data_IF_540966969172
#
_entry.id   IF_540966969172
#
_cell.length_a   1.000
_cell.length_b   1.000
_cell.length_c   1.000
_cell.angle_alpha   90.00
_cell.angle_beta   90.00
_cell.angle_gamma   90.00
#
_symmetry.space_group_name_H-M   'P 1'
#
loop_
_entity.id
_entity.type
_entity.pdbx_description
1 polymer ?
#
# COMPACT_ATOMS: atom_id res chain seq x y z
N UNK A 1 30.39 8.98 56.51
CA UNK A 1 29.77 10.31 56.17
C UNK A 1 28.72 10.12 56.02
N UNK A 2 27.19 10.91 56.49
CA UNK A 2 26.20 10.84 55.87
C UNK A 2 25.74 12.24 54.61
N UNK A 3 25.50 11.80 53.50
CA UNK A 3 25.11 12.95 52.26
C UNK A 3 23.78 12.52 51.94
N UNK A 4 22.68 13.63 52.33
CA UNK A 4 21.25 13.30 52.71
C UNK A 4 20.67 13.67 51.66
N UNK A 5 19.66 13.04 51.22
CA UNK A 5 18.49 13.36 49.82
C UNK A 5 17.49 14.40 50.18
N UNK A 6 17.61 15.29 49.27
CA UNK A 6 16.58 16.45 49.11
C UNK A 6 15.47 16.16 47.89
N UNK A 7 14.33 15.61 48.55
CA UNK A 7 12.53 15.93 47.93
C UNK A 7 12.52 17.19 47.79
N UNK A 8 12.19 17.60 46.51
CA UNK A 8 11.60 19.19 46.51
C UNK A 8 10.20 19.15 45.51
N UNK A 9 8.66 18.42 46.87
CA UNK A 9 7.73 19.67 46.49
C UNK A 9 6.93 19.35 44.98
N UNK A 10 6.05 18.91 45.21
CA UNK A 10 4.36 19.31 44.11
C UNK A 10 4.11 20.15 44.87
N UNK A 11 3.85 21.36 43.82
CA UNK A 11 2.44 22.39 44.10
C UNK A 11 1.48 22.48 43.08
N UNK A 12 0.32 21.59 44.21
CA UNK A 12 -0.96 21.80 43.08
C UNK A 12 -1.47 23.44 43.10
N UNK A 13 -2.10 23.67 42.52
CA UNK A 13 -2.91 25.04 42.29
C UNK A 13 -4.16 24.81 41.77
N UNK A 14 -5.58 24.58 42.22
CA UNK A 14 -6.42 24.31 41.92
C UNK A 14 -7.09 25.85 41.76
N UNK A 15 -8.22 26.72 41.42
CA UNK A 15 -9.33 27.24 41.79
C UNK A 15 -9.37 27.74 39.99
N UNK A 16 -10.82 28.03 39.53
CA UNK A 16 -12.36 28.25 40.22
C UNK A 16 -12.76 28.11 38.90
N UNK A 17 -14.28 27.55 38.69
CA UNK A 17 -14.78 27.87 37.86
C UNK A 17 -15.95 29.10 37.82
N UNK A 18 -16.44 29.86 36.99
CA UNK A 18 -17.16 30.82 36.97
C UNK A 18 -18.13 30.57 35.25
N UNK A 19 -19.45 30.12 35.90
CA UNK A 19 -20.39 29.65 34.65
C UNK A 19 -21.26 31.20 34.94
N UNK A 20 -21.60 31.73 33.54
CA UNK A 20 -22.98 32.53 33.80
C UNK A 20 -23.06 33.20 32.22
N UNK A 21 -23.97 33.34 31.80
CA UNK A 21 -24.15 34.01 30.63
C UNK A 21 -25.06 33.76 29.16
N UNK A 22 -26.36 33.38 28.67
CA UNK A 22 -26.59 33.08 27.88
C UNK A 22 -27.47 34.99 27.53
N UNK A 23 -26.85 35.33 26.08
CA UNK A 23 -26.99 36.67 25.82
C UNK A 23 -26.90 36.24 23.87
N UNK A 24 -28.00 37.23 23.09
CA UNK A 24 -28.60 37.27 21.56
C UNK A 24 -27.47 38.20 21.52
N UNK A 25 -27.90 37.96 19.64
CA UNK A 25 -27.71 38.91 18.23
C UNK A 25 -26.23 39.73 18.25
N UNK A 26 -25.93 39.65 16.73
CA UNK A 26 -25.61 40.84 15.83
C UNK A 26 -24.78 39.65 15.05
N UNK A 27 -25.50 39.60 13.16
CA UNK A 27 -25.56 40.84 12.64
C UNK A 27 -24.25 41.04 12.06
N UNK A 28 -23.62 40.51 10.85
CA UNK A 28 -23.92 41.38 9.48
C UNK A 28 -23.11 40.10 8.52
N UNK A 29 -23.27 39.90 7.16
CA UNK A 29 -23.16 40.62 5.73
C UNK A 29 -22.65 39.21 5.22
N UNK A 30 -23.03 38.14 4.35
CA UNK A 30 -23.66 38.54 3.13
C UNK A 30 -22.71 39.03 1.95
N UNK A 31 -22.32 38.62 0.82
CA UNK A 31 -22.58 38.38 -0.53
C UNK A 31 -21.69 37.08 -0.97
N UNK A 32 -22.53 36.40 -1.83
CA UNK A 32 -23.61 36.11 -2.33
C UNK A 32 -22.92 36.21 -4.27
N UNK A 33 -23.10 35.54 -4.95
CA UNK A 33 -23.60 35.20 -6.87
C UNK A 33 -22.91 34.34 -7.44
N UNK A 34 -23.41 33.70 -7.73
CA UNK A 34 -23.53 32.81 -9.70
C UNK A 34 -22.45 32.17 -10.14
N UNK A 35 -22.53 31.38 -10.36
CA UNK A 35 -23.07 30.10 -11.58
C UNK A 35 -22.52 30.64 -12.97
N UNK A 36 -22.13 29.19 -13.34
CA UNK A 36 -22.49 28.73 -14.47
C UNK A 36 -21.50 27.59 -14.59
N UNK A 37 -21.61 26.60 -14.96
CA UNK A 37 -22.47 25.14 -15.82
C UNK A 37 -21.41 25.46 -17.05
N UNK A 38 -21.16 24.27 -17.02
CA UNK A 38 -21.09 23.37 -17.69
C UNK A 38 -20.76 23.52 -19.28
N UNK A 39 -20.32 22.62 -19.96
CA UNK A 39 -20.13 21.97 -21.74
C UNK A 39 -18.83 20.61 -21.59
N UNK A 40 -20.00 19.90 -21.63
CA UNK A 40 -19.62 18.81 -22.24
C UNK A 40 -19.20 18.42 -23.99
N UNK A 41 -19.51 17.39 -24.25
CA UNK A 41 -18.07 17.17 -25.51
C UNK A 41 -18.59 17.42 -26.92
N UNK A 42 -17.83 17.48 -27.88
CA UNK A 42 -18.20 17.52 -29.34
C UNK A 42 -17.39 16.52 -29.87
N UNK A 43 -17.78 15.55 -30.81
CA UNK A 43 -17.58 13.99 -31.52
C UNK A 43 -17.25 15.01 -32.63
N UNK A 44 -16.65 13.14 -33.18
CA UNK A 44 -16.87 12.95 -34.54
C UNK A 44 -15.19 13.46 -35.30
N UNK A 45 -14.46 12.64 -35.89
CA UNK A 45 -14.50 11.89 -36.81
C UNK A 45 -13.95 9.92 -37.14
N UNK A 46 -13.83 9.28 -38.18
CA UNK A 46 -14.15 8.32 -38.67
C UNK A 46 -13.15 7.42 -38.32
N UNK A 47 -12.99 6.03 -38.44
CA UNK A 47 -12.27 5.20 -38.63
C UNK A 47 -11.96 4.25 -39.60
N UNK A 48 -11.09 5.11 -40.47
CA UNK A 48 -10.61 4.36 -41.12
C UNK A 48 -10.08 3.03 -41.67
N UNK A 49 -10.72 2.25 -41.91
CA UNK A 49 -10.52 0.86 -42.58
C UNK A 49 -9.82 0.63 -43.31
N UNK A 50 -8.87 -0.22 -43.27
CA UNK A 50 -7.82 -1.18 -44.06
C UNK A 50 -7.95 -2.45 -44.08
N UNK A 51 -8.74 -3.08 -44.66
CA UNK A 51 -8.42 -4.09 -44.77
C UNK A 51 -7.52 -4.76 -45.95
N UNK A 52 -6.64 -5.42 -45.39
CA UNK A 52 -5.73 -6.38 -46.78
C UNK A 52 -5.86 -8.21 -45.58
N UNK A 53 -6.57 -8.93 -46.52
CA UNK A 53 -5.99 -10.48 -45.74
C UNK A 53 -5.81 -11.07 -47.31
N UNK A 54 -4.42 -11.39 -47.09
CA UNK A 54 -3.64 -12.92 -48.23
C UNK A 54 -2.58 -13.00 -47.08
N UNK A 55 -2.87 -14.80 -46.79
CA UNK A 55 -2.89 -15.43 -46.91
C UNK A 55 -1.18 -16.08 -47.77
N UNK A 56 -0.72 -16.89 -46.34
CA UNK A 56 -0.38 -18.40 -47.46
C UNK A 56 0.01 -19.19 -46.11
N UNK A 57 -0.45 -20.53 -46.19
CA UNK A 57 -0.07 -21.69 -45.76
C UNK A 57 1.12 -22.19 -45.86
N UNK A 58 1.33 -23.04 -45.22
CA UNK A 58 2.29 -24.17 -44.76
C UNK A 58 2.34 -24.95 -43.32
N UNK A 59 2.04 -26.01 -43.26
CA UNK A 59 1.83 -27.09 -42.07
C UNK A 59 3.42 -27.57 -42.14
N UNK A 60 4.35 -27.81 -41.42
CA UNK A 60 5.14 -29.27 -40.68
C UNK A 60 5.12 -29.55 -39.37
N UNK A 61 3.80 -30.56 -39.73
CA UNK A 61 3.68 -31.63 -38.79
C UNK A 61 4.60 -32.86 -38.87
N UNK A 62 5.84 -33.49 -38.16
CA UNK A 62 6.22 -34.29 -37.96
C UNK A 62 7.16 -34.92 -36.41
N UNK A 63 6.52 -36.04 -35.65
CA UNK A 63 6.60 -36.01 -34.32
C UNK A 63 8.46 -36.93 -34.43
N UNK A 64 8.73 -37.61 -33.38
CA UNK A 64 9.00 -38.68 -33.22
C UNK A 64 10.74 -38.18 -32.50
N UNK A 65 11.51 -38.15 -31.01
CA UNK A 65 12.05 -39.20 -30.86
C UNK A 65 11.50 -39.45 -28.91
N UNK A 66 11.53 -40.93 -28.25
CA UNK A 66 11.58 -41.37 -27.35
C UNK A 66 12.83 -41.68 -26.81
N UNK A 67 13.57 -40.73 -25.81
CA UNK A 67 14.47 -41.26 -25.63
C UNK A 67 14.49 -41.34 -23.61
N UNK A 68 14.17 -42.16 -22.87
CA UNK A 68 14.26 -42.65 -21.56
C UNK A 68 14.46 -41.78 -20.49
N UNK A 69 13.79 -42.40 -19.01
CA UNK A 69 13.88 -42.40 -17.76
C UNK A 69 14.92 -42.96 -17.35
N UNK A 70 15.47 -41.93 -16.67
CA UNK A 70 16.54 -42.62 -14.84
C UNK A 70 15.77 -41.14 -14.27
N UNK A 71 15.57 -41.58 -12.56
CA UNK A 71 15.45 -40.23 -12.60
C UNK A 71 16.66 -39.81 -10.90
N UNK A 72 16.07 -38.78 -10.26
CA UNK A 72 17.18 -37.63 -9.16
C UNK A 72 17.77 -36.58 -9.56
N UNK A 73 16.83 -35.68 -9.32
CA UNK A 73 17.73 -34.78 -8.91
C UNK A 73 15.99 -34.04 -8.09
N UNK A 74 16.33 -33.90 -6.99
CA UNK A 74 15.49 -33.32 -6.15
C UNK A 74 16.19 -31.68 -6.06
N UNK A 75 16.44 -31.66 -6.82
CA UNK A 75 16.28 -29.77 -6.39
C UNK A 75 14.63 -29.38 -6.44
N UNK A 76 14.96 -29.04 -4.71
CA UNK A 76 14.05 -28.35 -4.38
C UNK A 76 13.93 -27.16 -4.72
N UNK A 77 13.16 -26.64 -5.79
CA UNK A 77 12.34 -25.72 -6.38
C UNK A 77 11.80 -24.59 -5.44
N UNK A 78 12.77 -23.90 -4.92
CA UNK A 78 11.74 -22.89 -4.46
C UNK A 78 11.02 -21.99 -5.47
N UNK A 79 9.95 -22.64 -5.49
CA UNK A 79 8.73 -21.44 -5.82
C UNK A 79 8.90 -20.36 -5.50
N UNK A 80 9.85 -19.30 -6.31
CA UNK A 80 9.41 -17.76 -6.22
C UNK A 80 7.80 -17.59 -6.78
N UNK A 81 7.10 -17.96 -5.95
CA UNK A 81 5.50 -18.07 -5.82
C UNK A 81 5.24 -16.13 -6.39
N UNK A 82 5.97 -15.80 -7.45
CA UNK A 82 5.75 -14.58 -8.00
C UNK A 82 4.01 -14.77 -8.38
N UNK A 83 3.56 -13.51 -6.86
CA UNK A 83 2.27 -13.65 -6.90
C UNK A 83 1.65 -13.20 -8.11
N UNK A 84 0.46 -13.80 -9.10
CA UNK A 84 -0.27 -13.45 -10.09
C UNK A 84 -1.00 -12.34 -10.15
N UNK A 85 -1.10 -11.81 -10.84
CA UNK A 85 -1.65 -10.70 -11.21
C UNK A 85 -3.52 -10.93 -11.26
N UNK A 86 -4.20 -11.24 -10.52
CA UNK A 86 -5.68 -11.20 -10.49
C UNK A 86 -5.96 -10.80 -11.76
N UNK A 87 -7.01 -11.88 -12.34
CA UNK A 87 -7.60 -11.67 -13.69
C UNK A 87 -8.38 -11.05 -13.85
N UNK A 88 -9.34 -10.61 -12.97
CA UNK A 88 -10.93 -9.56 -12.80
C UNK A 88 -10.23 -8.97 -12.24
N UNK A 89 -9.85 -7.34 -12.58
CA UNK A 89 -9.84 -6.07 -11.77
C UNK A 89 -10.85 -4.95 -11.23
N UNK A 90 -12.29 -5.99 -11.88
CA UNK A 90 -13.61 -5.15 -10.76
C UNK A 90 -13.37 -4.52 -9.95
N UNK A 91 -13.31 -3.53 -9.31
CA UNK A 91 -13.30 -2.65 -8.21
C UNK A 91 -14.10 -3.19 -7.37
N UNK A 92 -14.55 -3.62 -6.39
CA UNK A 92 -14.56 -4.02 -5.23
C UNK A 92 -14.74 -3.76 -3.60
N UNK A 93 -15.44 -3.63 -2.60
CA UNK A 93 -15.57 -3.02 -1.36
C UNK A 93 -14.16 -4.03 -0.55
N UNK A 94 -13.35 -3.46 0.03
CA UNK A 94 -12.39 -3.83 0.90
C UNK A 94 -12.77 -4.66 1.68
N UNK A 95 -12.65 -6.13 1.99
CA UNK A 95 -12.93 -7.52 3.24
C UNK A 95 -12.47 -6.37 4.49
N UNK A 96 -11.22 -6.58 4.09
CA UNK A 96 -10.05 -5.56 5.37
C UNK A 96 -9.64 -4.55 5.58
N UNK A 97 -10.22 -4.02 6.83
CA UNK A 97 -9.38 -2.61 6.90
C UNK A 97 -8.05 -2.71 6.84
N UNK A 98 -7.93 -1.26 5.79
CA UNK A 98 -6.29 -0.98 5.39
C UNK A 98 -6.90 0.45 6.66
N UNK A 99 -5.11 1.08 7.24
CA UNK A 99 -5.25 2.41 7.95
C UNK A 99 -4.29 3.01 7.55
N UNK A 100 -4.13 4.37 7.57
CA UNK A 100 -3.34 5.52 7.23
C UNK A 100 -2.03 5.03 8.33
N UNK A 101 -0.93 5.38 7.42
CA UNK A 101 0.10 5.51 8.01
C UNK A 101 1.02 4.87 7.65
N UNK A 102 2.17 4.56 7.98
CA UNK A 102 3.90 3.65 7.59
C UNK A 102 3.67 2.70 7.85
N UNK A 103 3.74 1.51 6.71
CA UNK A 103 4.04 0.48 6.69
C UNK A 103 5.74 0.17 6.84
N UNK A 104 6.12 -0.25 7.79
CA UNK A 104 7.83 -0.81 7.39
C UNK A 104 8.30 -1.96 7.96
N UNK A 105 9.35 -2.11 6.49
CA UNK A 105 9.59 -3.74 6.79
C UNK A 105 10.33 -4.12 8.03
N UNK A 106 9.65 -5.04 8.12
CA UNK A 106 9.51 -5.91 9.50
C UNK A 106 11.04 -6.51 9.61
N UNK A 107 11.65 -6.80 8.95
CA UNK A 107 13.10 -7.32 9.04
C UNK A 107 14.10 -6.20 8.76
N UNK A 108 13.82 -5.03 9.63
CA UNK A 108 14.15 -3.85 9.72
C UNK A 108 15.23 -3.91 10.86
N UNK A 109 15.72 -4.78 11.42
CA UNK A 109 16.68 -5.06 12.73
C UNK A 109 17.86 -5.76 11.62
N UNK A 110 17.16 -7.07 10.66
CA UNK A 110 18.12 -7.77 10.02
C UNK A 110 18.94 -6.76 9.19
N UNK A 111 18.42 -5.51 8.44
CA UNK A 111 19.16 -4.65 7.71
C UNK A 111 19.68 -3.63 8.73
N UNK A 112 20.19 -3.58 9.87
CA UNK A 112 20.73 -3.06 10.62
C UNK A 112 22.26 -3.88 10.77
N UNK A 113 23.33 -3.36 9.56
CA UNK A 113 24.35 -4.20 10.11
C UNK A 113 24.97 -4.35 11.17
N UNK A 114 25.67 -5.15 12.15
CA UNK A 114 26.38 -5.15 13.26
C UNK A 114 27.66 -4.44 12.87
N UNK A 115 28.05 -4.90 11.88
CA UNK A 115 29.73 -4.16 11.53
C UNK A 115 29.43 -2.61 11.03
N UNK A 116 28.03 -1.99 11.31
CA UNK A 116 28.33 -0.39 10.74
C UNK A 116 28.18 -0.36 9.53
N UNK A 117 27.38 -1.14 8.64
CA UNK A 117 26.70 -0.81 7.03
C UNK A 117 25.79 -0.11 7.24
N UNK A 118 25.59 0.49 5.86
CA UNK A 118 24.28 1.49 5.96
C UNK A 118 23.21 0.60 5.81
N UNK A 119 22.25 1.15 7.51
CA UNK A 119 21.08 0.87 7.00
C UNK A 119 20.11 1.08 6.11
N UNK A 120 19.44 0.22 5.58
CA UNK A 120 18.65 0.51 4.01
C UNK A 120 17.66 -0.62 4.11
N UNK A 121 16.30 0.23 4.00
CA UNK A 121 15.10 -0.55 3.86
C UNK A 121 14.27 0.27 3.26
N UNK A 122 13.39 -0.52 2.88
CA UNK A 122 11.58 0.07 2.36
C UNK A 122 10.51 0.27 3.30
N UNK A 123 10.02 1.65 3.11
CA UNK A 123 8.52 1.78 4.03
C UNK A 123 7.47 2.10 2.99
N UNK A 124 5.94 1.76 3.19
CA UNK A 124 5.39 1.98 2.28
C UNK A 124 4.18 3.09 2.95
N UNK A 125 4.06 3.94 2.61
CA UNK A 125 3.23 5.24 3.25
C UNK A 125 1.45 4.91 2.52
N UNK A 126 1.05 5.00 3.13
CA UNK A 126 -0.69 4.66 3.10
C UNK A 126 -1.43 5.94 3.64
N UNK A 127 -2.35 6.44 2.17
CA UNK A 127 -3.37 7.48 2.43
C UNK A 127 -4.50 7.31 1.57
N UNK A 128 -5.58 8.36 2.18
CA UNK A 128 -6.82 8.70 1.22
C UNK A 128 -7.65 7.33 1.09
N UNK A 129 -7.66 6.57 2.04
CA UNK A 129 -8.23 5.40 2.10
C UNK A 129 -9.78 5.68 1.60
N UNK A 130 -10.90 4.75 0.77
CA UNK A 130 -12.09 4.86 0.44
C UNK A 130 -12.39 3.05 0.58
N UNK A 131 -13.42 3.23 0.63
CA UNK A 131 -14.49 1.38 1.03
C UNK A 131 -13.74 0.65 -0.38
N UNK A 132 -13.13 1.02 -1.35
CA UNK A 132 -12.92 0.79 -3.03
C UNK A 132 -11.42 0.91 -3.01
N UNK A 133 -10.72 1.57 -2.48
CA UNK A 133 -9.25 1.75 -3.13
C UNK A 133 -8.11 2.47 -1.90
N UNK A 134 -6.72 2.76 -2.09
CA UNK A 134 -5.93 4.02 -1.16
C UNK A 134 -5.22 3.72 -1.76
N UNK A 135 -4.57 5.40 -1.29
CA UNK A 135 -3.41 5.55 -2.50
C UNK A 135 -2.43 4.73 -1.22
N UNK A 136 -0.67 4.88 -1.95
CA UNK A 136 0.40 4.59 -2.02
C UNK A 136 1.50 5.09 -1.55
N UNK A 137 2.70 5.25 -1.29
CA UNK A 137 3.68 5.91 -1.99
C UNK A 137 5.47 4.83 -1.12
N UNK A 138 6.00 4.53 -1.88
CA UNK A 138 7.22 3.84 -1.60
C UNK A 138 8.32 4.21 -1.51
N UNK A 139 9.38 4.40 -0.37
CA UNK A 139 10.49 5.16 -0.24
C UNK A 139 11.18 4.23 0.37
N UNK A 140 12.10 4.34 -0.54
CA UNK A 140 13.55 3.52 0.60
C UNK A 140 14.31 4.93 1.56
N UNK A 141 14.79 4.30 2.55
CA UNK A 141 15.15 4.83 3.58
C UNK A 141 16.77 4.09 3.39
N UNK A 142 17.96 5.54 3.81
CA UNK A 142 18.60 5.15 3.70
C UNK A 142 19.67 6.08 4.68
N UNK A 143 20.57 5.24 5.92
CA UNK A 143 21.02 6.39 7.20
C UNK A 143 19.92 7.50 7.58
N UNK A 144 18.55 7.41 7.65
CA UNK A 144 17.49 8.33 8.18
C UNK A 144 17.20 9.71 6.86
N UNK A 145 17.90 9.08 6.20
CA UNK A 145 17.95 9.67 4.12
C UNK A 145 16.52 8.93 3.59
N UNK A 146 15.60 9.37 3.32
CA UNK A 146 14.09 9.07 2.80
C UNK A 146 14.04 9.83 1.10
N UNK A 147 14.21 8.65 0.28
CA UNK A 147 14.47 8.04 -1.53
C UNK A 147 12.95 8.45 -1.63
N UNK A 148 12.05 8.55 -2.39
CA UNK A 148 11.00 8.22 -3.46
C UNK A 148 11.91 7.00 -4.14
N UNK A 149 11.01 5.92 -3.72
CA UNK A 149 11.50 4.85 -5.30
C UNK A 149 9.72 4.50 -6.33
N UNK A 150 9.17 4.62 -5.62
CA UNK A 150 7.68 5.13 -6.27
C UNK A 150 6.94 6.49 -6.33
N UNK A 151 6.25 6.90 -7.41
CA UNK A 151 5.60 7.80 -6.72
C UNK A 151 4.32 7.44 -6.44
N UNK A 152 3.18 8.68 -5.86
CA UNK A 152 2.12 8.14 -5.79
C UNK A 152 1.21 7.32 -6.53
N UNK A 153 0.69 6.26 -6.13
CA UNK A 153 -0.28 5.56 -7.20
C UNK A 153 -1.21 4.71 -5.94
N UNK A 154 -2.12 4.85 -7.02
CA UNK A 154 -3.75 4.23 -6.48
C UNK A 154 -3.77 2.46 -6.60
N UNK A 155 -4.42 2.07 -5.29
CA UNK A 155 -4.52 0.44 -5.10
C UNK A 155 -5.37 0.04 -5.12
N UNK A 156 -6.81 -0.48 -5.80
CA UNK A 156 -7.72 -0.62 -5.85
C UNK A 156 -8.55 -2.59 -5.65
N UNK A 157 -8.93 -2.39 -4.57
CA UNK A 157 -9.46 -3.26 -4.40
C UNK A 157 -10.00 -4.40 -5.03
N UNK A 158 -9.78 -5.67 -5.53
CA UNK A 158 -10.06 -6.47 -6.16
C UNK A 158 -10.63 -7.72 -6.28
N UNK A 159 -11.68 -8.76 -6.10
CA UNK A 159 -11.95 -10.63 -6.38
C UNK A 159 -12.77 -10.41 -5.31
N UNK A 160 -12.84 -10.69 -3.92
CA UNK A 160 -13.55 -10.75 -2.55
C UNK A 160 -13.48 -9.71 -2.05
N UNK A 161 -12.44 -8.51 -2.09
CA UNK A 161 -11.58 -7.49 -1.42
C UNK A 161 -10.88 -7.86 -0.33
N UNK A 162 -10.08 -9.09 -0.46
CA UNK A 162 -8.73 -9.55 0.25
C UNK A 162 -7.58 -9.13 -0.45
N UNK A 163 -7.74 -8.40 -1.52
CA UNK A 163 -6.28 -8.13 -2.37
C UNK A 163 -6.55 -7.21 -3.14
N UNK A 164 -5.80 -6.36 -3.56
CA UNK A 164 -5.89 -4.80 -4.06
C UNK A 164 -4.60 -5.00 -5.24
N UNK A 165 -4.73 -3.87 -6.37
CA UNK A 165 -4.22 -4.04 -7.60
C UNK A 165 -3.55 -2.50 -8.08
N UNK A 166 -2.46 -2.19 -8.13
CA UNK A 166 -1.93 -1.09 -8.84
C UNK A 166 -1.65 -1.08 -9.95
N UNK A 167 -2.41 -0.83 -11.14
CA UNK A 167 -1.54 -0.75 -12.45
C UNK A 167 -1.15 0.63 -13.09
N UNK A 168 0.01 0.69 -13.27
CA UNK A 168 0.56 2.13 -13.79
C UNK A 168 1.82 2.33 -14.59
N UNK A 169 2.05 2.20 -15.91
CA UNK A 169 3.16 2.34 -16.75
C UNK A 169 3.76 0.95 -16.97
N UNK A 170 3.11 0.15 -17.29
CA UNK A 170 3.40 -1.59 -17.07
C UNK A 170 4.31 -1.93 -15.81
N UNK A 171 3.95 -1.43 -14.75
CA UNK A 171 4.49 -1.68 -13.39
C UNK A 171 3.10 -2.27 -12.66
N UNK A 172 2.89 -3.18 -12.41
CA UNK A 172 1.39 -3.96 -11.84
C UNK A 172 1.85 -4.32 -10.42
N UNK A 173 1.26 -3.71 -9.54
CA UNK A 173 2.02 -4.42 -8.39
C UNK A 173 0.27 -5.21 -7.28
N UNK A 174 0.92 -6.05 -6.57
CA UNK A 174 -0.49 -7.06 -5.99
C UNK A 174 0.11 -6.61 -4.60
N UNK A 175 -1.32 -5.93 -3.70
CA UNK A 175 -1.10 -5.94 -2.61
C UNK A 175 -1.71 -7.42 -2.15
N UNK A 176 -0.99 -8.29 -0.80
CA UNK A 176 -1.65 -8.99 0.00
C UNK A 176 -1.66 -8.85 1.24
N UNK A 177 -2.53 -9.23 1.92
CA UNK A 177 -2.79 -8.86 3.46
C UNK A 177 -2.66 -10.31 4.59
N UNK A 178 -1.72 -10.29 4.80
CA UNK A 178 -1.42 -12.07 5.67
C UNK A 178 -1.82 -11.75 7.24
N UNK A 179 -2.15 -12.56 7.52
CA UNK A 179 -3.01 -12.75 9.10
C UNK A 179 -2.28 -13.34 9.87
N UNK A 180 -0.54 -12.65 9.97
CA UNK A 180 0.56 -13.15 10.75
C UNK A 180 0.32 -12.67 12.21
N UNK A 181 -0.60 -12.07 12.55
CA UNK A 181 -0.95 -11.24 13.79
C UNK A 181 -2.18 -11.33 14.29
N UNK A 182 -2.80 -12.91 13.77
CA UNK A 182 -4.83 -12.75 14.13
C UNK A 182 -5.71 -11.82 14.34
N UNK A 183 -4.76 -10.18 13.58
CA UNK A 183 -5.44 -9.30 13.15
C UNK A 183 -6.52 -8.90 12.55
N UNK A 184 -6.75 -10.04 11.50
CA UNK A 184 -8.06 -9.26 10.43
C UNK A 184 -9.44 -9.13 11.21
N UNK A 185 -10.24 -8.27 10.86
CA UNK A 185 -10.41 -7.91 9.60
C UNK A 185 -9.08 -6.30 9.83
N UNK A 186 -8.46 -6.50 10.82
CA UNK A 186 -7.44 -4.73 10.39
C UNK A 186 -6.51 -5.44 9.79
N UNK A 187 -5.98 -5.13 8.92
CA UNK A 187 -4.73 -4.95 8.06
C UNK A 187 -3.75 -4.16 8.55
N UNK A 188 -2.58 -5.26 9.66
CA UNK A 188 -1.64 -4.42 10.66
C UNK A 188 -0.28 -5.14 9.28
N UNK A 189 -0.51 -6.25 8.90
CA UNK A 189 0.82 -6.84 7.65
C UNK A 189 0.46 -6.43 6.37
N UNK A 190 0.96 -6.14 5.37
CA UNK A 190 0.79 -6.04 3.59
C UNK A 190 2.21 -6.52 3.22
N UNK A 191 1.67 -7.46 2.34
CA UNK A 191 3.09 -7.57 1.20
C UNK A 191 2.66 -6.70 -0.13
N UNK A 192 3.97 -6.57 -1.07
CA UNK A 192 3.54 -6.29 -2.54
C UNK A 192 4.49 -7.14 -3.20
N UNK A 193 3.64 -7.61 -3.74
CA UNK A 193 4.73 -8.35 -5.01
C UNK A 193 4.87 -7.23 -6.32
N UNK A 194 5.80 -7.39 -7.30
CA UNK A 194 5.01 -6.49 -8.87
C UNK A 194 6.57 -5.52 -9.05
N UNK A 195 7.15 -5.25 -7.47
CA UNK A 195 8.22 -4.39 -7.55
C UNK A 195 9.56 -4.78 -6.94
N UNK A 196 10.57 -5.54 -7.76
CA UNK A 196 11.76 -6.14 -6.83
C UNK A 196 12.33 -5.45 -5.39
N UNK A 197 12.11 -4.22 -5.37
CA UNK A 197 12.57 -3.78 -4.01
C UNK A 197 11.62 -3.95 -2.77
N UNK A 198 10.75 -4.51 -3.45
CA UNK A 198 9.49 -5.00 -2.35
C UNK A 198 8.83 -6.31 -1.56
N UNK A 199 9.55 -7.15 -3.14
CA UNK A 199 9.83 -8.58 -2.87
C UNK A 199 9.82 -9.32 -1.93
N UNK A 200 8.92 -10.30 -1.48
CA UNK A 200 9.53 -11.21 -0.06
C UNK A 200 9.47 -10.61 1.28
N UNK A 201 9.53 -9.35 1.20
CA UNK A 201 9.00 -8.16 2.24
C UNK A 201 7.70 -8.55 3.10
N UNK A 202 7.85 -8.24 4.38
CA UNK A 202 6.33 -7.84 5.07
C UNK A 202 6.70 -6.78 5.66
N UNK A 203 5.38 -5.65 5.50
CA UNK A 203 5.52 -4.23 5.99
C UNK A 203 4.70 -4.03 6.72
N UNK A 204 4.85 -3.62 8.29
CA UNK A 204 3.88 -3.63 8.94
C UNK A 204 3.62 -1.96 9.73
N UNK A 205 1.82 -1.87 9.92
CA UNK A 205 1.88 -0.09 10.44
C UNK A 205 1.57 -0.49 12.44
N UNK A 206 2.63 -0.03 12.88
CA UNK A 206 2.28 -0.23 14.07
C UNK A 206 1.37 1.16 14.86
N UNK A 207 0.77 1.74 14.21
CA UNK A 207 -0.31 2.67 14.92
C UNK A 207 -1.48 1.77 14.76
N UNK A 208 -1.90 0.43 13.76
CA UNK A 208 -2.96 0.08 13.99
C UNK A 208 -3.91 0.08 15.36
N UNK A 209 -4.90 0.35 15.50
CA UNK A 209 -5.58 -0.29 16.88
C UNK A 209 -5.91 -1.09 17.70
N UNK A 210 -4.80 -1.21 19.10
CA UNK A 210 -4.49 -2.41 19.37
C UNK A 210 -3.69 -3.49 18.99
N UNK A 211 -2.96 -2.78 18.04
CA UNK A 211 -1.44 -3.29 17.60
C UNK A 211 -0.17 -2.71 17.90
N UNK A 212 -0.39 -1.64 18.76
CA UNK A 212 0.86 -0.89 18.90
C UNK A 212 2.35 -1.50 19.71
N UNK A 213 3.11 -1.79 18.96
CA UNK A 213 4.64 -2.10 19.58
C UNK A 213 5.33 -0.70 20.06
N UNK A 214 5.62 -1.48 21.44
CA UNK A 214 6.06 0.08 22.13
C UNK A 214 7.80 0.06 22.31
#
# INVERSE_FOLDING_TARGET
MRRKIMMTGILAMSMVFAACGSGASTEVEQEDTEVMQEETPEAEDEPEVTETPEATVTPEESPEAMVTAAPDDEEVQKEETMQAIPQDLTPVAAQYQVYEGTYKDINLNEAMSADGGSNSYCQIEVSNITDQSFDFTVYQMTDGNKKEVLDTRTATFVEDGTKAVSEKGGTNLVFTFPDSWNALPKVVEMQVSGLDVLEGNSYVNNNVPGYEFG
#
